data_IF_386029036739
#
_entry.id   IF_386029036739
#
_cell.length_a   1.000
_cell.length_b   1.000
_cell.length_c   1.000
_cell.angle_alpha   90.00
_cell.angle_beta   90.00
_cell.angle_gamma   90.00
#
_symmetry.space_group_name_H-M   'P 1'
#
loop_
_entity.id
_entity.type
_entity.pdbx_description
1 polymer ?
#
# COMPACT_ATOMS: atom_id res chain seq x y z
N UNK A 1 -21.77 -3.65 -10.10
CA UNK A 1 -21.10 -2.45 -10.03
C UNK A 1 -19.87 -2.45 -8.93
N UNK A 2 -18.69 -3.38 -8.97
CA UNK A 2 -17.87 -3.12 -7.98
C UNK A 2 -17.11 -2.70 -7.66
N UNK A 3 -17.48 -2.29 -6.51
CA UNK A 3 -16.38 -1.53 -5.39
C UNK A 3 -14.80 -1.71 -5.28
N UNK A 4 -14.15 -1.79 -5.98
CA UNK A 4 -12.90 -2.32 -6.07
C UNK A 4 -12.36 -0.85 -5.57
N UNK A 5 -12.28 -0.16 -4.72
CA UNK A 5 -11.65 0.79 -4.48
C UNK A 5 -9.68 0.89 -4.72
N UNK A 6 -9.46 1.41 -5.81
CA UNK A 6 -8.34 1.10 -6.63
C UNK A 6 -7.66 1.77 -5.04
N UNK A 7 -6.37 1.13 -3.88
CA UNK A 7 -5.83 1.79 -3.45
C UNK A 7 -4.68 1.61 -3.71
N UNK A 8 -4.23 2.06 -4.71
CA UNK A 8 -2.77 2.26 -5.06
C UNK A 8 -3.54 3.93 -5.74
N UNK A 9 -2.80 4.79 -6.12
CA UNK A 9 -2.81 5.98 -7.19
C UNK A 9 -1.79 5.90 -7.83
N UNK A 10 -2.07 6.00 -9.32
CA UNK A 10 -1.24 6.16 -10.50
C UNK A 10 -0.79 7.78 -11.12
N UNK A 11 0.55 7.85 -10.56
CA UNK A 11 0.92 8.71 -10.74
C UNK A 11 0.62 9.61 -12.32
N UNK A 12 -0.02 10.61 -12.26
CA UNK A 12 -0.20 11.36 -13.74
C UNK A 12 1.07 12.04 -13.98
N UNK A 13 1.96 11.67 -14.97
CA UNK A 13 3.16 12.11 -15.72
C UNK A 13 2.93 11.01 -16.83
N UNK A 14 4.28 12.24 -17.78
CA UNK A 14 4.99 11.73 -19.41
C UNK A 14 5.20 10.20 -18.49
N UNK A 15 5.00 8.66 -18.22
CA UNK A 15 5.61 7.89 -18.21
C UNK A 15 6.38 7.15 -19.21
N UNK A 16 7.21 6.95 -20.08
CA UNK A 16 7.48 5.85 -21.15
C UNK A 16 6.90 4.37 -20.99
N UNK A 17 5.90 4.23 -22.06
CA UNK A 17 5.75 3.21 -22.37
C UNK A 17 5.82 1.74 -21.46
N UNK A 18 6.99 1.97 -21.51
CA UNK A 18 7.71 0.48 -20.62
C UNK A 18 7.82 0.80 -19.17
N UNK A 19 7.05 1.79 -18.77
CA UNK A 19 7.43 1.88 -17.11
C UNK A 19 6.41 1.79 -16.66
N UNK A 20 6.04 1.38 -15.46
CA UNK A 20 4.72 1.20 -13.91
C UNK A 20 5.21 1.75 -13.35
N UNK A 21 4.44 2.58 -12.72
CA UNK A 21 4.80 3.39 -10.92
C UNK A 21 2.80 3.15 -10.29
N UNK A 22 3.15 3.01 -9.01
CA UNK A 22 1.94 3.68 -8.33
C UNK A 22 2.47 4.22 -7.11
N UNK A 23 1.42 4.41 -6.04
CA UNK A 23 1.78 5.37 -5.13
C UNK A 23 0.88 4.42 -3.85
N UNK A 24 1.22 3.59 -3.00
CA UNK A 24 0.44 3.02 -2.39
C UNK A 24 -0.73 4.08 -1.12
N UNK A 25 -1.21 3.70 -0.79
CA UNK A 25 -2.00 4.57 0.35
C UNK A 25 -2.20 4.01 1.59
N UNK A 26 -2.84 4.57 2.62
CA UNK A 26 -3.05 3.84 3.37
C UNK A 26 -4.33 2.45 3.98
N UNK A 27 -4.77 2.33 3.05
CA UNK A 27 -6.14 1.61 2.65
C UNK A 27 -5.68 -0.25 2.24
N UNK A 28 -6.61 -0.68 3.01
CA UNK A 28 -6.38 -2.07 2.68
C UNK A 28 -5.08 -2.95 2.94
N UNK A 29 -4.76 -2.86 4.07
CA UNK A 29 -3.77 -3.01 5.36
C UNK A 29 -4.91 -3.80 6.32
N UNK A 30 -3.35 -4.34 7.16
CA UNK A 30 -3.97 -5.03 8.28
C UNK A 30 -3.68 -4.50 10.01
N UNK A 31 -2.63 -3.77 9.57
CA UNK A 31 -1.99 -2.97 11.13
C UNK A 31 -3.25 -2.27 11.75
N UNK A 32 -2.86 -2.32 13.06
CA UNK A 32 -3.60 -1.91 13.50
C UNK A 32 -3.14 -0.48 14.00
N UNK A 33 -3.92 0.54 14.38
CA UNK A 33 -3.82 1.94 15.35
C UNK A 33 -2.34 1.59 16.79
N UNK A 34 -1.48 3.10 16.25
CA UNK A 34 -0.92 4.12 15.13
C UNK A 34 -0.73 3.44 13.57
N UNK A 35 -0.78 2.42 13.60
CA UNK A 35 -0.51 2.19 11.94
C UNK A 35 -1.33 1.69 10.97
N UNK A 36 -2.34 1.44 11.26
CA UNK A 36 -3.49 1.64 10.64
C UNK A 36 -3.63 2.11 9.36
N UNK A 37 -4.21 1.39 7.94
CA UNK A 37 -4.14 -0.03 7.94
C UNK A 37 -2.80 -0.56 6.94
N UNK A 38 -2.41 0.19 6.01
CA UNK A 38 -1.47 -0.65 5.46
C UNK A 38 0.04 0.10 5.34
N UNK A 39 0.72 -0.46 6.49
CA UNK A 39 1.70 -0.11 7.53
C UNK A 39 3.04 -0.95 6.37
N UNK A 40 4.05 -0.45 5.48
CA UNK A 40 5.02 -1.45 4.63
C UNK A 40 6.37 -0.83 5.47
N UNK A 41 6.55 0.10 6.62
CA UNK A 41 7.74 0.36 7.70
C UNK A 41 8.05 -0.99 8.37
N UNK A 42 8.78 -1.33 8.44
CA UNK A 42 9.57 -2.08 9.50
C UNK A 42 10.41 -1.97 10.47
N UNK A 43 10.66 -0.64 10.74
CA UNK A 43 11.73 -0.33 11.28
C UNK A 43 10.61 1.04 12.38
N UNK A 44 9.43 1.04 12.50
CA UNK A 44 8.77 2.35 13.11
C UNK A 44 7.81 1.61 14.42
N UNK A 45 8.03 0.62 14.74
CA UNK A 45 7.41 -0.19 16.30
C UNK A 45 6.25 -1.31 15.61
N UNK A 46 5.92 -1.31 14.37
CA UNK A 46 4.43 -2.35 13.87
C UNK A 46 4.95 -3.46 14.51
N UNK A 47 3.62 -3.94 14.36
CA UNK A 47 4.01 -6.06 14.26
C UNK A 47 4.59 -6.53 13.05
N UNK A 48 5.76 -6.83 12.83
CA UNK A 48 6.14 -7.72 11.91
C UNK A 48 4.90 -8.81 10.59
N UNK A 49 5.19 -8.86 11.53
CA UNK A 49 3.80 -9.82 10.47
C UNK A 49 3.18 -9.04 9.89
N UNK A 50 2.26 -7.96 10.33
CA UNK A 50 1.23 -7.02 9.73
C UNK A 50 1.71 -6.22 8.93
N UNK A 51 3.55 -6.12 8.72
CA UNK A 51 3.96 -5.66 7.62
C UNK A 51 4.37 -6.40 6.36
N UNK A 52 4.95 -7.11 7.29
CA UNK A 52 5.24 -8.28 6.19
C UNK A 52 3.68 -8.91 5.11
N UNK A 53 2.57 -8.95 6.12
CA UNK A 53 1.17 -9.24 5.19
C UNK A 53 1.14 -8.18 4.37
N UNK A 54 1.31 -6.87 4.69
CA UNK A 54 0.85 -5.63 3.63
C UNK A 54 1.51 -5.69 2.58
N UNK A 55 3.23 -6.31 2.56
CA UNK A 55 4.26 -5.92 1.81
C UNK A 55 3.70 -7.24 0.96
N UNK A 56 3.11 -8.29 1.11
CA UNK A 56 2.63 -9.10 0.09
C UNK A 56 1.55 -9.13 -0.73
N UNK A 57 0.72 -7.70 -0.14
CA UNK A 57 -0.79 -7.45 -0.96
C UNK A 57 0.22 -6.61 -1.80
N UNK A 58 1.03 -6.18 -1.94
CA UNK A 58 1.61 -5.23 -2.91
C UNK A 58 1.69 -5.75 -4.30
#
# INVERSE_FOLDING_TARGET
>A
MSILTPSLLIPDWPAPAGVRACVTTRAGGVSLPPYDTFNLGDHVGDTPDAVAENRARL
#
